data_IF_152590690898
#
_entry.id   IF_152590690898
#
_cell.length_a   1.000
_cell.length_b   1.000
_cell.length_c   1.000
_cell.angle_alpha   90.00
_cell.angle_beta   90.00
_cell.angle_gamma   90.00
#
_symmetry.space_group_name_H-M   'P 1'
#
loop_
_entity.id
_entity.type
_entity.pdbx_description
1 polymer ?
#
# COMPACT_ATOMS: atom_id res chain seq x y z
N UNK A 1 -7.46 -2.65 36.14
CA UNK A 1 -6.11 -3.02 35.14
C UNK A 1 -5.42 -2.18 35.07
N UNK A 2 -4.01 -2.56 35.80
CA UNK A 2 -2.76 -1.74 35.20
C UNK A 2 -2.46 -1.25 33.60
N UNK A 3 -2.61 -1.83 33.13
CA UNK A 3 -2.24 -1.89 31.99
C UNK A 3 -3.00 -0.94 31.26
N UNK A 4 -4.21 -0.60 31.44
CA UNK A 4 -5.48 0.35 30.82
C UNK A 4 -5.28 1.76 30.79
N UNK A 5 -4.89 1.39 32.55
CA UNK A 5 -4.37 2.78 33.07
C UNK A 5 -3.06 3.43 32.83
N UNK A 6 -1.59 2.40 32.57
CA UNK A 6 -0.96 2.76 32.18
C UNK A 6 -0.94 3.14 30.48
N UNK A 7 -1.77 2.78 29.73
CA UNK A 7 -1.94 3.48 28.25
C UNK A 7 -3.06 4.71 27.95
N UNK A 8 -3.76 4.67 29.16
CA UNK A 8 -4.44 5.90 29.25
C UNK A 8 -3.51 7.14 29.70
N UNK A 9 -2.62 6.73 30.68
CA UNK A 9 -1.81 7.99 30.94
C UNK A 9 -0.53 8.34 29.94
N UNK A 10 0.08 7.50 29.15
CA UNK A 10 0.27 7.61 27.59
C UNK A 10 -0.19 8.34 26.94
N UNK A 11 -1.47 7.88 26.62
CA UNK A 11 -1.99 9.19 25.35
C UNK A 11 -2.36 10.42 25.56
N UNK A 12 -2.92 10.26 27.66
CA UNK A 12 -2.82 12.00 27.65
C UNK A 12 -2.20 12.98 27.99
N UNK A 13 -0.50 12.24 28.12
CA UNK A 13 0.84 12.61 28.17
C UNK A 13 1.15 12.91 26.81
N UNK A 14 0.98 12.29 26.18
CA UNK A 14 1.27 12.51 24.13
C UNK A 14 0.34 13.58 23.70
N UNK A 15 -0.98 13.77 24.38
CA UNK A 15 -2.00 14.65 23.71
C UNK A 15 -1.31 16.27 24.37
N UNK A 16 -1.17 16.16 25.98
CA UNK A 16 0.33 17.27 26.75
C UNK A 16 0.58 17.73 25.70
N UNK A 17 1.22 16.79 25.54
CA UNK A 17 3.12 17.75 24.64
C UNK A 17 2.55 17.69 23.53
N UNK A 18 2.04 17.65 22.52
CA UNK A 18 1.38 17.81 21.21
C UNK A 18 0.81 19.11 21.35
N UNK A 19 0.06 19.58 22.70
CA UNK A 19 -0.54 20.72 22.52
C UNK A 19 0.43 22.16 23.39
N UNK A 20 1.35 21.17 23.82
CA UNK A 20 2.55 22.38 24.42
C UNK A 20 3.54 22.70 22.99
N UNK A 21 3.62 22.29 22.43
CA UNK A 21 4.45 22.13 20.87
C UNK A 21 3.24 22.54 19.87
N UNK A 22 2.08 22.78 19.80
CA UNK A 22 1.49 23.31 18.87
C UNK A 22 1.39 22.93 17.77
N UNK A 23 1.05 21.09 18.56
CA UNK A 23 1.11 19.80 16.95
C UNK A 23 -0.60 20.08 17.37
N UNK A 24 -1.01 19.66 16.03
CA UNK A 24 -2.63 19.03 16.05
C UNK A 24 -2.44 17.87 15.53
N UNK A 25 -3.06 17.11 16.20
CA UNK A 25 -3.63 15.24 16.13
C UNK A 25 -3.73 15.52 14.85
N UNK A 26 -3.05 14.43 14.14
CA UNK A 26 -3.61 14.30 12.39
C UNK A 26 -4.82 13.65 12.54
N UNK A 27 -6.26 13.27 13.58
CA UNK A 27 -7.08 12.67 13.58
C UNK A 27 -7.88 14.05 13.37
N UNK A 28 -7.52 15.31 14.06
CA UNK A 28 -8.36 16.60 13.64
C UNK A 28 -7.85 17.22 12.86
N UNK A 29 -6.72 17.03 11.72
CA UNK A 29 -6.53 17.68 10.67
C UNK A 29 -6.99 16.34 9.82
N UNK A 30 -7.23 15.52 10.02
CA UNK A 30 -8.29 15.12 8.94
C UNK A 30 -9.34 15.02 8.66
N UNK A 31 -10.57 15.44 10.18
CA UNK A 31 -11.69 15.34 10.49
C UNK A 31 -11.96 17.45 9.27
N UNK A 32 -11.30 17.70 9.57
CA UNK A 32 -11.15 19.09 9.14
C UNK A 32 -10.64 19.04 7.69
N UNK A 33 -10.49 18.23 7.53
CA UNK A 33 -10.07 18.70 5.98
C UNK A 33 -10.73 17.27 5.39
N UNK A 34 -11.30 16.06 5.63
CA UNK A 34 -11.86 15.28 4.65
C UNK A 34 -13.10 14.78 5.65
N UNK A 35 -13.55 15.36 6.72
CA UNK A 35 -14.43 15.18 7.22
C UNK A 35 -14.54 14.21 8.45
N UNK A 36 -15.70 14.08 9.56
CA UNK A 36 -15.48 12.69 10.59
C UNK A 36 -15.49 11.43 10.43
N UNK A 37 -14.93 10.38 10.91
CA UNK A 37 -15.28 9.34 10.61
C UNK A 37 -16.67 8.71 10.73
N UNK A 38 -17.04 8.26 9.67
CA UNK A 38 -18.71 7.77 8.97
C UNK A 38 -18.85 8.66 8.23
N UNK A 39 -18.40 9.86 7.28
CA UNK A 39 -19.08 10.81 5.92
C UNK A 39 -18.32 9.84 5.40
N UNK A 40 -19.87 9.87 4.23
CA UNK A 40 -18.99 9.94 2.73
C UNK A 40 -17.76 10.23 2.42
N UNK A 41 -17.19 11.28 3.03
CA UNK A 41 -16.46 11.75 2.50
C UNK A 41 -15.01 11.21 2.61
N UNK A 42 -15.36 11.02 4.58
CA UNK A 42 -14.30 10.10 4.72
C UNK A 42 -13.71 8.94 4.26
N UNK A 43 -14.75 8.30 4.33
CA UNK A 43 -15.02 6.69 3.93
C UNK A 43 -14.56 7.07 2.38
N UNK A 44 -14.29 7.39 1.63
CA UNK A 44 -14.07 7.96 -0.03
C UNK A 44 -12.45 7.76 0.01
N UNK A 45 -12.24 9.01 0.88
CA UNK A 45 -10.67 9.11 1.59
C UNK A 45 -9.81 8.08 1.87
N UNK A 46 -10.18 7.31 3.16
CA UNK A 46 -9.84 6.02 3.75
C UNK A 46 -9.46 5.00 2.81
N UNK A 47 -11.07 4.69 1.66
CA UNK A 47 -10.85 3.77 0.75
C UNK A 47 -9.39 4.10 -0.21
N UNK A 48 -9.17 5.36 -0.69
CA UNK A 48 -8.14 5.69 -1.66
C UNK A 48 -7.00 5.50 -0.96
N UNK A 49 -6.23 5.66 0.28
CA UNK A 49 -5.54 5.23 0.97
C UNK A 49 -5.14 4.17 0.88
N UNK A 50 -5.90 2.81 1.42
CA UNK A 50 -5.92 2.04 1.43
C UNK A 50 -5.59 1.17 -0.14
N UNK A 51 -6.21 1.77 -1.36
CA UNK A 51 -6.02 1.57 -2.49
C UNK A 51 -4.25 1.56 -2.35
N UNK A 52 -4.26 3.23 -2.53
CA UNK A 52 -2.80 3.37 -2.63
C UNK A 52 -1.99 2.58 -1.84
N UNK A 53 -1.78 2.33 -0.58
CA UNK A 53 -1.07 0.91 0.04
C UNK A 53 -0.93 0.03 -0.47
N UNK A 54 -2.08 -0.41 -1.10
CA UNK A 54 -2.14 -1.85 -1.25
C UNK A 54 -0.91 -1.94 -2.90
N UNK A 55 -1.15 -1.03 -3.76
CA UNK A 55 -0.71 -0.77 -4.68
C UNK A 55 0.73 -0.21 -4.52
N UNK A 56 1.15 0.27 -3.55
CA UNK A 56 2.53 0.46 -2.81
C UNK A 56 3.06 -0.67 -2.96
N UNK A 57 2.40 -1.85 -1.94
CA UNK A 57 2.71 -3.15 -1.40
C UNK A 57 2.91 -3.92 -2.76
N UNK A 58 2.58 -4.30 -3.50
CA UNK A 58 2.42 -4.60 -4.79
C UNK A 58 3.83 -4.73 -5.70
N UNK A 59 4.00 -2.85 -6.24
CA UNK A 59 5.47 -2.69 -6.43
C UNK A 59 6.52 -3.24 -5.63
N UNK A 60 6.62 -2.75 -4.53
CA UNK A 60 7.50 -3.44 -3.32
C UNK A 60 7.03 -4.88 -3.39
N UNK A 61 6.80 -5.68 -4.03
CA UNK A 61 6.72 -7.02 -4.07
C UNK A 61 7.04 -7.60 -5.15
N UNK A 62 6.76 -6.44 -6.17
CA UNK A 62 7.93 -6.99 -8.10
C UNK A 62 9.29 -6.59 -8.44
N UNK A 63 9.72 -5.20 -7.03
CA UNK A 63 10.97 -4.49 -6.70
C UNK A 63 11.73 -5.96 -5.99
N UNK A 64 11.02 -6.46 -4.92
CA UNK A 64 11.83 -7.53 -3.90
C UNK A 64 12.47 -9.16 -4.97
N UNK A 65 10.96 -8.89 -5.82
CA UNK A 65 11.13 -10.19 -6.63
C UNK A 65 12.39 -9.75 -7.80
N UNK A 66 12.20 -8.81 -8.33
CA UNK A 66 13.34 -8.54 -9.23
C UNK A 66 14.84 -8.52 -8.62
N UNK A 67 15.34 -7.96 -7.75
CA UNK A 67 16.34 -7.68 -6.67
C UNK A 67 16.89 -9.49 -6.43
N UNK A 68 15.75 -10.30 -6.03
CA UNK A 68 16.48 -11.46 -5.65
C UNK A 68 16.75 -12.36 -7.37
N UNK A 69 16.65 -12.23 -8.11
CA UNK A 69 16.99 -12.36 -9.11
C UNK A 69 18.15 -11.94 -9.80
N UNK A 70 18.28 -10.89 -9.29
CA UNK A 70 19.88 -9.99 -9.37
C UNK A 70 19.58 -8.96 -11.14
N UNK A 71 18.58 -8.62 -11.12
CA UNK A 71 17.75 -8.34 -12.59
C UNK A 71 18.04 -6.79 -12.42
N UNK A 72 18.38 -5.92 -13.35
CA UNK A 72 18.36 -3.98 -13.10
C UNK A 72 16.74 -3.92 -13.95
N UNK A 73 16.22 -3.20 -13.44
CA UNK A 73 15.16 -2.51 -14.00
C UNK A 73 14.86 -2.44 -15.39
N UNK A 74 15.91 -2.60 -15.97
CA UNK A 74 15.93 -2.37 -17.43
C UNK A 74 16.13 -3.59 -17.98
N UNK A 75 16.70 -4.45 -17.13
CA UNK A 75 16.42 -6.35 -18.01
C UNK A 75 15.28 -6.23 -17.75
N UNK A 76 14.87 -6.34 -16.59
CA UNK A 76 13.46 -6.58 -16.24
C UNK A 76 12.13 -5.58 -17.43
N UNK A 77 12.49 -4.55 -17.72
CA UNK A 77 12.10 -3.49 -18.88
C UNK A 77 11.84 -4.86 -20.48
N UNK A 78 13.29 -5.02 -20.24
CA UNK A 78 13.41 -5.51 -21.54
C UNK A 78 12.75 -6.97 -22.11
N UNK A 79 12.81 -7.70 -21.14
CA UNK A 79 12.24 -9.05 -20.94
C UNK A 79 10.21 -8.66 -21.00
N UNK A 80 9.96 -7.65 -21.17
CA UNK A 80 8.53 -7.91 -21.15
C UNK A 80 8.11 -6.91 -22.31
N UNK A 81 9.37 -6.32 -22.93
CA UNK A 81 8.76 -5.17 -23.78
C UNK A 81 8.48 -3.77 -23.74
N UNK A 82 9.45 -3.38 -22.18
CA UNK A 82 8.84 -2.00 -22.08
C UNK A 82 10.02 -1.55 -20.91
N UNK A 83 10.19 0.19 -20.78
CA UNK A 83 11.00 0.73 -20.72
C UNK A 83 11.27 0.98 -19.56
N UNK A 84 12.94 0.98 -19.22
CA UNK A 84 13.00 1.11 -17.72
C UNK A 84 11.87 2.11 -16.66
N UNK A 85 11.91 3.23 -17.59
CA UNK A 85 10.91 4.32 -16.89
C UNK A 85 9.38 3.55 -16.34
N UNK A 86 8.95 2.48 -16.43
CA UNK A 86 7.31 1.86 -16.69
C UNK A 86 7.88 1.00 -15.86
N UNK A 87 8.90 -0.02 -15.65
CA UNK A 87 9.27 -1.00 -14.25
C UNK A 87 9.37 0.09 -13.45
N UNK A 88 10.30 1.25 -13.00
CA UNK A 88 10.64 2.33 -12.10
C UNK A 88 8.89 2.87 -11.46
N UNK A 89 7.57 3.12 -12.56
CA UNK A 89 6.69 3.46 -11.83
C UNK A 89 5.73 2.40 -11.49
N UNK A 90 6.18 1.22 -12.34
CA UNK A 90 5.44 -0.03 -11.21
C UNK A 90 5.55 -0.07 -10.43
N UNK A 91 6.78 -0.15 -9.81
CA UNK A 91 7.78 -0.45 -8.64
C UNK A 91 7.60 0.40 -7.41
N UNK A 92 6.92 1.42 -8.02
CA UNK A 92 6.13 2.45 -6.91
C UNK A 92 4.92 2.73 -6.76
N UNK A 93 4.06 1.56 -7.39
CA UNK A 93 2.58 1.00 -7.82
C UNK A 93 1.50 2.02 -8.39
N UNK A 94 2.56 2.52 -9.26
CA UNK A 94 1.72 3.11 -10.62
C UNK A 94 1.23 2.11 -11.82
N UNK A 95 -0.43 2.30 -11.90
CA UNK A 95 -0.45 1.60 -13.32
C UNK A 95 -0.31 0.19 -13.03
N UNK A 96 -0.48 -0.41 -12.12
CA UNK A 96 -1.07 -1.70 -11.50
C UNK A 96 -1.85 -2.19 -12.28
N UNK A 97 -1.89 -2.99 -13.39
CA UNK A 97 -3.40 -3.70 -13.64
C UNK A 97 -2.88 -5.43 -13.48
N UNK A 98 -3.96 -6.27 -13.66
CA UNK A 98 -3.69 -7.99 -13.65
C UNK A 98 -2.77 -8.07 -14.60
N UNK A 99 -3.45 -7.31 -16.13
CA UNK A 99 -2.29 -7.89 -17.49
C UNK A 99 -0.86 -7.39 -16.87
N UNK A 100 -0.66 -6.72 -16.70
CA UNK A 100 0.74 -6.19 -16.49
C UNK A 100 1.24 -7.08 -15.19
N UNK A 101 0.64 -6.84 -14.33
CA UNK A 101 0.95 -8.05 -13.29
C UNK A 101 1.22 -9.24 -13.38
N UNK A 102 0.11 -9.96 -14.35
CA UNK A 102 0.54 -11.33 -15.06
C UNK A 102 2.18 -11.25 -15.92
N UNK A 103 2.32 -10.52 -16.40
CA UNK A 103 3.62 -10.36 -17.52
C UNK A 103 4.85 -9.98 -16.76
N UNK A 104 4.81 -8.98 -15.89
CA UNK A 104 5.64 -8.93 -14.90
C UNK A 104 6.49 -10.07 -13.86
N UNK A 105 4.99 -10.54 -13.44
CA UNK A 105 5.54 -11.77 -12.96
C UNK A 105 5.89 -13.27 -13.08
N UNK A 106 5.26 -13.29 -14.73
CA UNK A 106 5.56 -14.47 -15.57
C UNK A 106 7.27 -14.18 -16.10
N UNK A 107 7.38 -12.95 -16.40
CA UNK A 107 9.12 -12.47 -16.41
C UNK A 107 9.93 -13.22 -15.06
N UNK A 108 9.72 -13.04 -14.15
CA UNK A 108 10.14 -12.93 -12.81
C UNK A 108 10.16 -14.33 -12.51
N UNK A 109 9.36 -15.15 -13.33
CA UNK A 109 9.65 -16.74 -12.93
C UNK A 109 8.00 -17.51 -12.27
N UNK A 110 7.32 -16.25 -12.02
CA UNK A 110 5.58 -16.82 -11.32
C UNK A 110 5.14 -17.50 -11.77
N UNK A 111 4.72 -18.82 -11.35
CA UNK A 111 3.96 -19.46 -12.96
C UNK A 111 2.28 -19.55 -12.59
N UNK A 112 1.98 -19.17 -11.60
CA UNK A 112 0.71 -19.45 -11.24
C UNK A 112 0.42 -18.29 -9.91
N UNK A 113 -0.65 -17.34 -9.95
CA UNK A 113 -1.08 -16.54 -9.05
C UNK A 113 -2.61 -16.65 -8.46
N UNK A 114 -3.32 -16.67 -7.60
CA UNK A 114 -4.19 -16.81 -7.08
C UNK A 114 -5.04 -15.86 -6.49
N UNK A 115 -5.90 -15.36 -6.48
CA UNK A 115 -6.71 -14.48 -5.67
C UNK A 115 -7.74 -15.08 -4.74
N UNK A 116 -7.41 -14.72 -3.80
CA UNK A 116 -8.48 -15.33 -2.37
C UNK A 116 -9.45 -14.15 -1.73
N UNK A 117 -10.99 -14.69 -2.50
CA UNK A 117 -11.79 -13.84 -2.63
C UNK A 117 -12.73 -14.23 -1.14
N UNK A 118 -12.12 -14.95 -0.41
CA UNK A 118 -12.96 -15.39 0.55
C UNK A 118 -14.30 -16.44 0.41
N UNK A 119 -15.52 -15.75 1.03
CA UNK A 119 -16.81 -16.68 0.19
C UNK A 119 -16.55 -16.73 -0.65
N UNK A 120 -16.48 -16.03 -1.94
CA UNK A 120 -16.37 -16.70 -3.12
C UNK A 120 -15.65 -17.48 -3.25
N UNK A 121 -14.56 -18.03 -2.42
CA UNK A 121 -13.60 -18.74 -2.91
C UNK A 121 -12.23 -18.05 -3.93
N UNK A 122 -10.99 -18.75 -4.11
CA UNK A 122 -10.37 -18.73 -4.86
C UNK A 122 -9.93 -18.77 -6.15
N UNK A 123 -9.58 -17.49 -6.68
CA UNK A 123 -9.98 -17.72 -8.15
C UNK A 123 -8.46 -17.74 -8.68
N UNK A 124 -7.89 -18.50 -9.70
CA UNK A 124 -6.27 -18.60 -10.91
C UNK A 124 -6.58 -17.28 -11.60
N UNK A 125 -5.25 -15.94 -11.27
CA UNK A 125 -5.26 -15.13 -12.50
C UNK A 125 -4.34 -15.08 -13.20
N UNK A 126 -3.87 -16.26 -13.44
CA UNK A 126 -3.18 -17.11 -14.50
C UNK A 126 -2.63 -18.16 -13.95
#
# INVERSE_FOLDING_TARGET
NCESRSNQKRIFQKQVIMAQMNLTPLDDVLDKHFGKIGTPKRDAFESDVDDALHAYRLGEAIKKARIEQNLTQEQLGERIGVKRAQISRLERGYSITIPTMRRVFKALGVVTATIDLGIAGKVALW
#
